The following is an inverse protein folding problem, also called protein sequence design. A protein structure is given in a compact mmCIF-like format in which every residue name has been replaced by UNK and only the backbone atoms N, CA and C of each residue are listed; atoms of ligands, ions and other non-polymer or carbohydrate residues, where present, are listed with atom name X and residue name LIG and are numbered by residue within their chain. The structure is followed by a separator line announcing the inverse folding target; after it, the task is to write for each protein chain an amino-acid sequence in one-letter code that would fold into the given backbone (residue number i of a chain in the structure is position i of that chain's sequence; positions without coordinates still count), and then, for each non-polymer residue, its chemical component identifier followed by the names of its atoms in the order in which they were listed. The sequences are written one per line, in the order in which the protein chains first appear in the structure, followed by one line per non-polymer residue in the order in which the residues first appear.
data_IF_181053924999
#
_entry.id   IF_181053924999
#
_cell.length_a   1.000
_cell.length_b   1.000
_cell.length_c   1.000
_cell.angle_alpha   90.00
_cell.angle_beta   90.00
_cell.angle_gamma   90.00
#
_symmetry.space_group_name_H-M   'P 1'
#
loop_
_entity.id
_entity.type
_entity.pdbx_description
1 polymer ?
#
# COMPACT_ATOMS: atom_id res chain seq x y z
N UNK A 1 -34.95 44.18 6.85
CA UNK A 1 -34.05 44.30 7.34
C UNK A 1 -33.48 42.31 6.86
N UNK A 2 -32.89 42.16 5.95
CA UNK A 2 -32.46 40.98 5.27
C UNK A 2 -31.02 41.61 4.76
N UNK A 3 -30.12 41.14 4.54
CA UNK A 3 -29.23 40.02 4.11
C UNK A 3 -28.48 39.08 5.13
N UNK A 4 -28.33 37.89 4.57
CA UNK A 4 -28.53 37.15 3.47
C UNK A 4 -27.23 35.83 3.69
N UNK A 5 -26.87 35.07 3.79
CA UNK A 5 -26.49 33.86 3.29
C UNK A 5 -26.54 32.64 2.41
N UNK A 6 -27.18 33.02 1.62
CA UNK A 6 -27.15 31.86 0.36
C UNK A 6 -25.89 31.11 -0.53
N UNK A 7 -25.35 30.55 0.68
CA UNK A 7 -23.94 30.03 -0.12
C UNK A 7 -24.57 29.33 -1.10
N UNK A 8 -25.24 29.31 -2.16
CA UNK A 8 -25.31 29.23 -3.20
C UNK A 8 -23.92 29.32 -3.68
N UNK A 9 -23.05 28.18 -4.07
CA UNK A 9 -21.62 28.01 -4.93
C UNK A 9 -22.33 27.96 -5.79
N UNK A 10 -22.37 28.56 -6.78
CA UNK A 10 -22.09 28.41 -8.15
C UNK A 10 -21.15 27.88 -8.20
N UNK A 11 -20.62 26.25 -8.56
CA UNK A 11 -20.05 25.81 -9.13
C UNK A 11 -19.95 25.59 -10.63
N UNK A 12 -19.17 26.32 -10.85
CA UNK A 12 -18.58 26.67 -12.53
C UNK A 12 -18.50 24.94 -12.50
N UNK A 13 -19.10 24.93 -14.17
CA UNK A 13 -18.76 23.34 -14.46
C UNK A 13 -17.62 23.28 -15.23
N UNK A 14 -16.77 24.45 -15.39
CA UNK A 14 -15.39 23.72 -16.13
C UNK A 14 -14.20 24.46 -14.93
N UNK A 15 -14.64 23.68 -13.71
CA UNK A 15 -13.82 23.79 -12.71
C UNK A 15 -13.54 21.96 -12.74
N UNK A 16 -11.71 21.75 -12.78
CA UNK A 16 -11.84 20.07 -12.80
C UNK A 16 -11.99 19.92 -11.25
N UNK A 17 -13.42 18.77 -11.08
CA UNK A 17 -13.68 18.12 -9.88
C UNK A 17 -12.31 17.38 -9.64
N UNK A 18 -12.00 17.62 -7.60
CA UNK A 18 -10.35 17.00 -7.49
C UNK A 18 -11.37 15.54 -7.69
N UNK A 19 -10.12 14.72 -7.53
CA UNK A 19 -10.62 13.44 -8.30
C UNK A 19 -10.67 12.09 -6.64
N UNK A 20 -11.83 11.75 -6.34
CA UNK A 20 -12.35 11.06 -4.95
C UNK A 20 -11.59 10.03 -5.12
N UNK A 21 -10.44 9.52 -4.61
CA UNK A 21 -9.81 8.29 -3.84
C UNK A 21 -10.40 7.19 -3.16
N UNK A 22 -10.67 6.16 -3.79
CA UNK A 22 -11.25 4.65 -3.53
C UNK A 22 -9.61 4.18 -2.83
N UNK A 23 -10.24 3.87 -0.83
CA UNK A 23 -9.39 3.05 -0.49
C UNK A 23 -10.05 2.45 0.14
N UNK A 24 -9.26 0.77 0.44
CA UNK A 24 -9.72 -0.17 1.68
C UNK A 24 -8.50 -0.55 2.11
N UNK A 25 -8.92 -0.93 3.15
CA UNK A 25 -8.10 -1.64 4.05
C UNK A 25 -7.67 -3.09 3.66
N UNK A 26 -6.00 -3.37 3.63
CA UNK A 26 -5.76 -4.71 2.82
C UNK A 26 -6.11 -5.59 3.96
N UNK A 27 -6.88 -6.73 3.41
CA UNK A 27 -6.94 -7.30 4.50
C UNK A 27 -6.26 -9.02 4.12
N UNK A 28 -7.18 -10.44 4.07
CA UNK A 28 -6.27 -11.26 4.07
C UNK A 28 -5.45 -11.72 5.56
N UNK A 29 -3.95 -12.01 4.99
CA UNK A 29 -3.37 -12.39 6.12
C UNK A 29 -2.36 -11.01 6.55
N UNK A 30 -2.39 -10.37 6.13
CA UNK A 30 -1.87 -8.92 6.24
C UNK A 30 -1.54 -8.55 7.75
N UNK A 31 -2.75 -8.47 8.91
CA UNK A 31 -2.67 -8.47 10.22
C UNK A 31 -2.29 -9.13 11.11
N UNK A 32 -2.20 -10.64 11.05
CA UNK A 32 -1.76 -11.61 11.21
C UNK A 32 -0.44 -11.87 10.97
N UNK A 33 0.11 -11.44 9.85
CA UNK A 33 1.80 -11.59 9.57
C UNK A 33 2.27 -10.39 10.28
N UNK A 34 1.98 -9.30 10.41
CA UNK A 34 2.82 -8.29 11.14
C UNK A 34 2.18 -8.11 12.87
N UNK A 35 1.87 -8.93 12.87
CA UNK A 35 1.10 -9.23 14.51
C UNK A 35 2.63 -9.04 15.20
N UNK A 36 3.51 -9.59 15.13
CA UNK A 36 4.61 -9.69 15.97
C UNK A 36 5.99 -9.27 15.30
N UNK A 37 5.94 -8.72 14.14
CA UNK A 37 6.87 -7.86 13.25
C UNK A 37 6.45 -6.95 12.47
N UNK A 38 6.82 -5.89 12.57
CA UNK A 38 6.66 -4.54 11.54
C UNK A 38 6.77 -4.38 10.00
N UNK A 39 6.23 -3.90 9.24
CA UNK A 39 6.29 -3.66 7.72
C UNK A 39 7.54 -2.55 8.06
N UNK A 40 8.68 -2.98 7.03
CA UNK A 40 9.65 -1.82 6.86
C UNK A 40 9.50 -1.49 5.12
N UNK A 41 9.45 -2.09 4.37
CA UNK A 41 8.97 -1.30 3.18
C UNK A 41 8.27 -2.17 2.57
N UNK A 42 7.80 -1.33 1.22
CA UNK A 42 6.59 -2.37 0.52
C UNK A 42 7.02 -2.19 -1.10
N UNK A 43 6.93 -2.91 -2.09
CA UNK A 43 7.11 -2.61 -3.76
C UNK A 43 5.65 -3.39 -4.03
N UNK A 44 5.25 -2.96 -5.50
CA UNK A 44 4.55 -3.63 -5.96
C UNK A 44 4.50 -3.80 -7.44
N UNK A 45 4.04 -5.39 -7.69
CA UNK A 45 3.95 -5.99 -9.38
C UNK A 45 2.75 -6.12 -9.30
N UNK A 46 2.19 -6.31 -10.48
CA UNK A 46 0.76 -5.86 -11.22
C UNK A 46 0.27 -7.28 -10.75
N UNK A 47 0.33 -8.07 -10.38
CA UNK A 47 0.10 -9.45 -9.64
C UNK A 47 0.31 -9.82 -8.18
N UNK A 48 1.11 -8.81 -7.74
CA UNK A 48 1.18 -9.19 -6.34
C UNK A 48 2.49 -7.75 -5.71
N UNK A 49 2.04 -8.22 -4.50
CA UNK A 49 2.89 -7.09 -3.15
C UNK A 49 4.16 -7.77 -2.89
N UNK A 50 5.46 -7.38 -2.83
CA UNK A 50 6.35 -7.77 -2.08
C UNK A 50 7.02 -6.78 -0.50
N UNK A 51 6.89 -7.22 0.57
CA UNK A 51 6.66 -6.47 1.69
C UNK A 51 8.06 -6.43 2.35
N UNK A 52 9.01 -6.14 3.14
CA UNK A 52 10.06 -6.36 3.45
C UNK A 52 9.44 -5.80 5.64
N UNK A 53 10.30 -6.56 6.15
CA UNK A 53 9.64 -6.54 7.66
C UNK A 53 11.10 -5.98 8.55
N UNK A 54 10.92 -5.65 9.84
CA UNK A 54 11.82 -4.71 10.47
C UNK A 54 12.37 -6.80 11.06
N UNK A 55 12.22 -7.54 11.02
CA UNK A 55 12.82 -8.89 11.52
C UNK A 55 13.55 -9.31 10.30
N UNK A 56 13.59 -8.63 9.17
CA UNK A 56 14.29 -9.06 8.32
C UNK A 56 13.79 -10.21 6.95
N UNK A 57 12.28 -10.39 6.89
CA UNK A 57 11.49 -11.18 6.55
C UNK A 57 11.26 -10.31 4.76
N UNK A 58 11.33 -11.21 4.15
CA UNK A 58 10.94 -10.67 2.62
C UNK A 58 9.74 -11.34 2.51
N UNK A 59 8.12 -11.00 2.27
CA UNK A 59 7.01 -11.54 2.12
C UNK A 59 6.63 -11.45 0.73
N UNK A 60 6.35 -12.59 0.09
CA UNK A 60 5.55 -12.57 -0.96
C UNK A 60 4.00 -12.77 -0.65
N UNK A 61 3.09 -11.67 -0.84
CA UNK A 61 1.59 -11.50 -0.35
C UNK A 61 1.08 -10.91 -2.17
N UNK A 62 -0.94 -11.38 -2.07
CA UNK A 62 -1.63 -11.23 -3.29
C UNK A 62 -2.01 -9.87 -2.90
N UNK A 63 -2.27 -9.26 -3.79
CA UNK A 63 -2.83 -8.18 -3.75
C UNK A 63 -3.90 -7.48 -2.47
N UNK A 64 -4.33 -8.78 -2.12
CA UNK A 64 -5.45 -8.70 -1.14
C UNK A 64 -5.08 -9.20 0.57
N UNK A 65 -3.68 -9.29 0.48
CA UNK A 65 -2.89 -9.53 1.57
C UNK A 65 -3.14 -10.25 2.12
N UNK A 66 -3.28 -11.96 1.29
CA UNK A 66 -2.94 -13.19 1.32
C UNK A 66 -1.51 -13.55 1.13
N UNK A 67 -0.74 -14.24 2.51
CA UNK A 67 0.19 -14.60 2.20
C UNK A 67 0.76 -15.81 0.98
N UNK A 68 1.36 -15.90 0.08
CA UNK A 68 1.88 -16.60 -0.80
C UNK A 68 3.30 -17.65 -0.18
N UNK A 69 4.38 -16.91 -0.04
CA UNK A 69 5.22 -17.33 0.62
C UNK A 69 6.48 -16.23 1.41
N UNK A 70 7.36 -16.50 1.67
CA UNK A 70 8.78 -16.21 2.41
C UNK A 70 9.72 -16.33 1.77
N UNK A 71 10.15 -14.97 0.27
CA UNK A 71 11.68 -15.02 -0.09
C UNK A 71 13.11 -14.90 -0.04
N UNK A 72 12.85 -13.89 1.37
CA UNK A 72 14.68 -14.25 1.69
C UNK A 72 13.98 -13.65 3.06
N UNK A 73 15.19 -14.49 4.39
CA UNK A 73 15.27 -14.05 5.68
C UNK A 73 16.77 -13.37 5.81
N UNK A 74 16.98 -11.85 5.99
CA UNK A 74 17.91 -11.38 6.49
C UNK A 74 17.82 -11.18 8.33
N UNK A 75 19.48 -11.38 8.81
CA UNK A 75 19.38 -11.24 10.16
C UNK A 75 19.05 -9.89 10.19
N UNK A 76 19.03 -8.32 9.74
CA UNK A 76 18.67 -7.31 10.14
C UNK A 76 16.85 -6.98 9.27
N UNK A 77 16.98 -5.71 10.20
CA UNK A 77 15.57 -5.07 8.99
C UNK A 77 15.96 -5.28 7.87
N UNK A 78 15.23 -5.49 6.50
CA UNK A 78 14.99 -4.89 5.11
C UNK A 78 14.60 -3.50 5.01
N UNK A 79 15.64 -3.06 4.34
CA UNK A 79 15.23 -1.01 3.89
C UNK A 79 14.85 -1.04 2.61
N UNK A 80 14.79 -1.67 2.33
CA UNK A 80 14.19 -1.51 0.28
C UNK A 80 14.16 -3.04 -0.24
N UNK A 81 13.07 -3.13 -0.86
CA UNK A 81 12.37 -4.10 -1.71
C UNK A 81 12.27 -3.62 -3.29
N UNK A 82 12.82 -3.84 -4.44
CA UNK A 82 12.25 -3.57 -5.84
C UNK A 82 12.14 -5.07 -6.04
N UNK A 83 11.05 -4.50 -7.28
CA UNK A 83 10.41 -5.43 -8.16
C UNK A 83 10.77 -5.21 -9.75
N UNK A 84 11.34 -5.78 -10.60
CA UNK A 84 11.10 -5.65 -12.13
C UNK A 84 9.72 -5.99 -12.84
N UNK A 85 10.03 -5.74 -13.90
CA UNK A 85 8.77 -5.98 -14.80
C UNK A 85 8.85 -7.65 -15.12
N UNK A 86 9.89 -8.38 -14.72
CA UNK A 86 9.42 -9.50 -14.88
C UNK A 86 8.76 -10.57 -13.24
N UNK A 87 8.52 -9.80 -12.58
CA UNK A 87 8.38 -10.13 -11.08
C UNK A 87 9.57 -10.44 -10.34
N UNK A 88 10.79 -10.43 -10.96
CA UNK A 88 12.49 -10.49 -10.17
C UNK A 88 12.40 -9.46 -8.90
N UNK A 89 12.59 -10.06 -7.66
CA UNK A 89 12.77 -9.42 -6.62
C UNK A 89 13.97 -9.25 -5.74
N UNK A 90 14.34 -8.08 -5.64
CA UNK A 90 15.76 -8.03 -4.73
C UNK A 90 15.51 -7.22 -3.46
N UNK A 91 16.22 -7.46 -2.56
CA UNK A 91 15.92 -6.40 -1.20
C UNK A 91 17.49 -6.02 -0.56
N UNK A 92 17.38 -5.04 0.45
CA UNK A 92 18.68 -4.60 0.74
C UNK A 92 18.25 -4.13 2.19
#
# INVERSE_FOLDING_TARGET
MTPGSDDQENKDESTPQEPLLKYERVGGHFHAIFKDDSLSCIALHVNFVCAGTYGGNVLLLELDGRFIRRLHQHYKKVNQVCIDETGQTTAL
#
